data_IF_175526563237
#
_entry.id   IF_175526563237
#
_cell.length_a   1.000
_cell.length_b   1.000
_cell.length_c   1.000
_cell.angle_alpha   90.00
_cell.angle_beta   90.00
_cell.angle_gamma   90.00
#
_symmetry.space_group_name_H-M   'P 1'
#
loop_
_entity.id
_entity.type
_entity.pdbx_description
1 polymer ?
#
# COMPACT_ATOMS: atom_id res chain seq x y z
N UNK A 1 11.43 -0.94 -2.91
CA UNK A 1 12.91 -0.03 -2.68
C UNK A 1 12.16 1.53 -2.64
N UNK A 2 12.14 2.24 -1.49
CA UNK A 2 12.06 3.39 -1.90
C UNK A 2 12.50 4.20 -2.83
N UNK A 3 12.80 4.33 -3.85
CA UNK A 3 13.51 5.22 -4.52
C UNK A 3 12.97 6.67 -4.33
N UNK A 4 13.57 7.35 -4.35
CA UNK A 4 12.98 9.19 -4.15
C UNK A 4 12.60 9.13 -5.51
N UNK A 5 11.00 9.06 -5.77
CA UNK A 5 10.78 9.35 -6.45
C UNK A 5 10.47 10.54 -6.73
N UNK A 6 11.18 11.93 -7.35
CA UNK A 6 11.31 13.24 -7.42
C UNK A 6 10.12 13.41 -7.96
N UNK A 7 9.08 12.98 -7.84
CA UNK A 7 7.68 13.54 -7.89
C UNK A 7 7.62 14.44 -7.09
N UNK A 8 6.42 15.82 -7.99
CA UNK A 8 6.45 17.18 -7.32
C UNK A 8 5.55 16.74 -6.23
N UNK A 9 5.01 15.67 -5.77
CA UNK A 9 4.32 15.59 -4.82
C UNK A 9 4.91 14.97 -3.83
N UNK A 10 6.04 13.95 -4.24
CA UNK A 10 6.88 13.63 -2.83
C UNK A 10 7.45 14.67 -2.08
N UNK A 11 8.35 16.02 -2.81
CA UNK A 11 8.37 17.56 -2.67
C UNK A 11 7.47 18.40 -1.60
N UNK A 12 5.93 18.29 -2.21
CA UNK A 12 4.85 18.57 -1.17
C UNK A 12 4.36 17.78 -0.10
N UNK A 13 4.49 16.80 0.04
CA UNK A 13 4.57 16.12 1.02
C UNK A 13 5.80 16.20 2.19
N UNK A 14 6.74 16.79 1.65
CA UNK A 14 7.55 16.89 2.89
C UNK A 14 7.59 18.21 3.38
N UNK A 15 7.46 19.07 2.37
CA UNK A 15 7.08 20.91 2.94
C UNK A 15 5.96 20.65 4.02
N UNK A 16 5.03 19.78 3.69
CA UNK A 16 3.87 19.80 4.52
C UNK A 16 3.94 19.32 5.64
N UNK A 17 4.91 17.94 5.95
CA UNK A 17 4.99 16.95 6.81
C UNK A 17 6.42 17.86 8.12
N UNK A 18 6.98 18.75 7.38
CA UNK A 18 7.67 19.72 8.31
C UNK A 18 7.26 21.09 8.57
N UNK A 19 6.40 21.50 8.31
CA UNK A 19 5.91 22.72 8.67
C UNK A 19 4.97 22.98 10.22
N UNK A 20 5.89 23.81 10.90
CA UNK A 20 5.35 23.92 12.60
C UNK A 20 3.87 23.59 12.57
N UNK A 21 3.12 24.44 11.81
CA UNK A 21 1.78 24.79 12.41
C UNK A 21 0.72 23.11 11.87
N UNK A 22 1.57 22.38 11.17
CA UNK A 22 1.17 21.02 10.69
C UNK A 22 1.62 19.79 12.01
N UNK A 23 2.98 19.94 12.26
CA UNK A 23 3.92 19.24 13.61
C UNK A 23 3.15 19.69 14.64
N UNK A 24 2.63 20.98 14.66
CA UNK A 24 1.54 21.17 16.15
C UNK A 24 0.19 20.70 15.92
N UNK A 25 -0.47 20.87 14.80
CA UNK A 25 -1.81 19.91 15.10
C UNK A 25 -1.92 18.41 15.07
N UNK A 26 -0.75 17.76 14.74
CA UNK A 26 -0.30 16.34 14.68
C UNK A 26 0.29 16.25 16.24
N UNK A 27 0.33 17.26 17.44
CA UNK A 27 0.92 16.87 18.04
C UNK A 27 2.38 16.24 18.52
N UNK A 28 3.48 16.95 17.64
CA UNK A 28 4.59 16.34 17.72
C UNK A 28 5.10 17.12 18.15
N UNK A 29 5.90 17.19 19.50
CA UNK A 29 6.68 17.58 20.14
C UNK A 29 8.29 18.49 20.02
N UNK A 30 8.00 19.72 19.95
CA UNK A 30 9.17 20.53 19.90
C UNK A 30 10.08 20.05 20.25
N UNK A 31 11.41 20.11 19.05
CA UNK A 31 12.72 19.56 19.40
C UNK A 31 12.41 18.16 19.89
N UNK A 32 11.67 17.01 19.70
CA UNK A 32 11.69 15.32 19.53
C UNK A 32 12.24 14.87 18.46
N UNK A 33 11.80 15.41 17.74
CA UNK A 33 12.44 14.28 16.11
C UNK A 33 13.25 15.38 15.28
N UNK A 34 13.91 15.55 14.55
CA UNK A 34 14.31 16.07 13.52
C UNK A 34 13.47 16.25 12.27
N UNK A 35 14.13 16.81 11.20
CA UNK A 35 12.95 16.65 9.79
C UNK A 35 13.12 15.46 9.78
N UNK A 36 11.39 15.47 9.31
CA UNK A 36 10.88 14.41 8.87
C UNK A 36 11.19 13.57 7.53
N UNK A 37 11.52 12.60 7.51
CA UNK A 37 11.79 12.06 6.17
C UNK A 37 10.66 11.09 5.80
N UNK A 38 10.58 10.46 4.53
CA UNK A 38 9.29 9.60 4.19
C UNK A 38 10.18 8.27 3.95
N UNK A 39 11.05 7.83 3.86
CA UNK A 39 12.18 6.84 3.98
C UNK A 39 13.21 6.73 4.82
N UNK A 40 13.53 5.78 5.44
CA UNK A 40 14.51 5.65 6.22
C UNK A 40 15.13 4.27 5.55
N UNK A 41 16.25 4.16 5.19
CA UNK A 41 16.60 3.08 4.39
C UNK A 41 17.86 2.56 5.40
N UNK A 42 18.05 2.85 6.34
CA UNK A 42 19.03 2.35 7.32
C UNK A 42 18.62 1.82 8.78
N UNK A 43 17.14 1.39 9.07
CA UNK A 43 16.95 1.08 10.03
C UNK A 43 16.53 -0.33 10.18
N UNK A 44 16.56 -1.16 9.26
CA UNK A 44 16.00 -2.70 9.21
C UNK A 44 17.03 -3.87 8.40
N UNK A 45 17.51 -4.53 8.66
CA UNK A 45 18.02 -6.02 8.27
C UNK A 45 17.03 -6.45 7.21
N UNK A 46 17.52 -7.26 6.51
CA UNK A 46 16.44 -7.50 5.77
C UNK A 46 16.92 -9.17 5.48
N UNK A 47 16.22 -9.75 6.44
CA UNK A 47 16.66 -11.10 6.98
C UNK A 47 15.54 -11.98 6.68
N UNK A 48 14.32 -11.44 6.21
CA UNK A 48 13.29 -12.45 5.40
C UNK A 48 13.17 -12.50 3.91
N UNK A 49 13.38 -13.32 3.73
CA UNK A 49 13.54 -13.36 2.02
C UNK A 49 11.91 -13.69 1.34
N UNK A 50 10.96 -14.33 1.81
CA UNK A 50 10.15 -14.43 1.12
C UNK A 50 8.75 -14.65 2.37
N UNK A 51 8.09 -14.00 2.23
CA UNK A 51 7.03 -13.87 3.07
C UNK A 51 5.82 -14.91 2.93
N UNK A 52 6.00 -15.92 2.37
CA UNK A 52 4.83 -17.17 1.27
C UNK A 52 4.45 -17.97 3.33
N UNK A 53 5.77 -18.29 3.31
CA UNK A 53 5.24 -19.27 4.60
C UNK A 53 4.65 -18.74 5.60
N UNK A 54 4.62 -17.02 6.13
CA UNK A 54 3.82 -16.32 6.99
C UNK A 54 1.95 -16.65 6.48
N UNK A 55 1.60 -16.45 4.93
CA UNK A 55 0.58 -16.61 4.43
C UNK A 55 0.24 -17.86 4.57
N UNK A 56 0.74 -18.72 4.13
CA UNK A 56 0.20 -19.83 4.25
C UNK A 56 -0.10 -20.53 5.76
N UNK A 57 0.90 -19.93 7.22
CA UNK A 57 0.67 -20.26 8.44
C UNK A 57 -0.60 -19.10 8.81
N UNK A 58 -1.10 -18.24 8.03
CA UNK A 58 -2.16 -17.36 8.09
C UNK A 58 -3.24 -18.29 8.19
N UNK A 59 -3.35 -18.53 6.67
CA UNK A 59 -4.28 -19.32 5.77
C UNK A 59 -5.00 -20.56 6.65
N UNK A 60 -4.16 -21.15 7.27
CA UNK A 60 -4.18 -21.96 7.88
C UNK A 60 -5.24 -22.21 9.04
N UNK A 61 -4.83 -20.92 9.81
CA UNK A 61 -5.66 -20.29 10.86
C UNK A 61 -6.81 -19.63 10.42
N UNK A 62 -7.06 -19.64 9.70
CA UNK A 62 -8.60 -19.12 8.79
C UNK A 62 -8.55 -17.97 8.61
N UNK A 63 -7.26 -17.24 8.76
CA UNK A 63 -7.42 -15.45 8.32
C UNK A 63 -7.70 -15.27 6.59
N UNK A 64 -8.52 -14.58 6.14
CA UNK A 64 -8.83 -14.02 4.97
C UNK A 64 -7.26 -13.41 4.56
N UNK A 65 -6.79 -13.73 3.57
CA UNK A 65 -5.55 -12.92 2.94
C UNK A 65 -6.06 -11.94 1.26
N UNK A 66 -5.96 -10.44 1.41
CA UNK A 66 -6.06 -10.20 -0.06
C UNK A 66 -4.32 -9.59 -0.23
N UNK A 67 -4.07 -10.07 -1.19
CA UNK A 67 -2.79 -10.23 -2.03
C UNK A 67 -3.34 -9.49 -3.34
N UNK A 68 -2.91 -7.81 -3.31
CA UNK A 68 -3.02 -7.25 -4.83
C UNK A 68 -1.64 -6.56 -5.27
N UNK A 69 -2.04 -6.64 -6.86
CA UNK A 69 -1.25 -5.72 -7.56
C UNK A 69 -2.38 -4.69 -8.60
N UNK A 70 -1.02 -3.71 -9.17
CA UNK A 70 -1.87 -2.93 -9.98
C UNK A 70 -1.00 -3.58 -11.58
N UNK A 71 -1.49 -3.69 -12.38
CA UNK A 71 -0.59 -4.21 -13.55
C UNK A 71 -1.10 -2.38 -14.83
N UNK A 72 0.19 -2.76 -15.20
CA UNK A 72 0.78 -1.23 -15.93
C UNK A 72 -0.17 -1.42 -17.66
N UNK A 73 -0.56 -2.68 -17.68
CA UNK A 73 -1.70 -2.84 -18.89
C UNK A 73 -2.51 -1.73 -19.35
N UNK A 74 -2.42 -1.37 -20.98
CA UNK A 74 -2.80 -0.49 -20.91
C UNK A 74 -4.28 -1.19 -21.60
N UNK A 75 -5.62 -0.47 -21.55
CA UNK A 75 -7.22 -0.41 -22.65
C UNK A 75 -7.55 -1.95 -22.56
N UNK A 76 -8.93 -1.48 -21.87
CA UNK A 76 -10.32 -2.51 -21.77
C UNK A 76 -11.03 -2.11 -20.27
N UNK A 77 -12.28 -2.54 -20.53
CA UNK A 77 -13.39 -1.74 -20.09
C UNK A 77 -13.76 -2.56 -18.21
N UNK A 78 -12.36 -3.22 -18.09
CA UNK A 78 -12.35 -4.75 -17.12
C UNK A 78 -11.33 -3.72 -15.87
N UNK A 79 -11.90 -3.45 -14.79
CA UNK A 79 -11.00 -2.99 -13.40
C UNK A 79 -10.00 -3.68 -13.09
N UNK A 80 -9.55 -5.11 -13.08
CA UNK A 80 -9.11 -5.99 -13.44
C UNK A 80 -9.55 -7.56 -13.03
N UNK A 81 -8.75 -7.95 -12.28
CA UNK A 81 -8.75 -9.67 -11.95
C UNK A 81 -8.73 -10.21 -11.20
N UNK A 82 -9.49 -11.65 -10.41
CA UNK A 82 -9.47 -11.89 -9.30
C UNK A 82 -9.34 -13.08 -9.17
N UNK A 83 -9.02 -13.83 -8.13
CA UNK A 83 -8.57 -15.22 -8.27
C UNK A 83 -8.51 -15.63 -6.43
N UNK A 84 -9.68 -16.10 -6.39
CA UNK A 84 -9.70 -17.03 -4.73
C UNK A 84 -9.13 -18.43 -5.02
N UNK A 85 -7.87 -18.56 -4.04
CA UNK A 85 -7.36 -20.04 -3.36
C UNK A 85 -8.38 -20.93 -2.39
N UNK A 86 -8.05 -22.24 -2.23
CA UNK A 86 -8.62 -23.46 -1.31
C UNK A 86 -8.39 -22.62 -0.30
N UNK A 87 -7.12 -21.59 -0.01
CA UNK A 87 -6.45 -21.80 1.55
C UNK A 87 -7.33 -20.02 2.09
N UNK A 88 -8.46 -19.86 1.75
CA UNK A 88 -8.88 -18.60 1.93
C UNK A 88 -7.58 -17.57 1.44
N UNK A 89 -7.04 -17.20 0.60
CA UNK A 89 -6.00 -16.63 -0.42
C UNK A 89 -7.03 -15.64 -1.49
N UNK A 90 -7.04 -14.67 -1.44
CA UNK A 90 -7.65 -13.76 -2.77
C UNK A 90 -6.39 -13.21 -3.03
N UNK A 91 -6.06 -13.47 -4.75
CA UNK A 91 -4.97 -12.21 -5.73
C UNK A 91 -6.27 -11.73 -6.33
N UNK A 92 -6.11 -10.41 -6.00
CA UNK A 92 -6.90 -9.38 -7.00
C UNK A 92 -5.76 -8.61 -7.61
N UNK A 93 -5.94 -8.19 -9.26
CA UNK A 93 -5.10 -6.95 -9.98
C UNK A 93 -6.10 -5.90 -9.97
N UNK A 94 -5.31 -4.60 -10.32
CA UNK A 94 -5.93 -3.59 -10.28
C UNK A 94 -5.55 -2.85 -11.60
N UNK A 95 -6.39 -2.50 -12.86
CA UNK A 95 -5.96 -2.46 -13.60
C UNK A 95 -5.25 -0.82 -13.68
N UNK A 96 -3.91 -0.59 -14.53
CA UNK A 96 -3.42 0.79 -14.68
C UNK A 96 -2.88 1.52 -14.13
N UNK A 97 -2.76 1.07 -13.22
CA UNK A 97 -1.74 1.89 -11.86
C UNK A 97 -0.57 1.20 -11.51
N UNK A 98 0.44 2.20 -10.80
CA UNK A 98 1.58 2.00 -10.82
C UNK A 98 1.87 1.08 -8.94
N UNK A 99 3.02 1.25 -8.71
CA UNK A 99 3.66 0.34 -7.26
C UNK A 99 2.60 1.03 -5.69
N UNK A 100 2.19 2.21 -6.26
CA UNK A 100 1.14 2.92 -5.40
C UNK A 100 -0.03 3.05 -6.16
N UNK A 101 -0.69 1.90 -5.95
CA UNK A 101 -2.12 1.21 -6.86
C UNK A 101 -3.22 2.54 -6.51
N UNK A 102 -3.08 3.18 -4.99
CA UNK A 102 -4.27 4.00 -5.14
C UNK A 102 -4.33 5.51 -5.54
N UNK A 103 -2.91 5.63 -5.53
CA UNK A 103 -2.11 7.14 -6.16
C UNK A 103 -2.97 6.76 -7.83
N UNK A 104 -2.95 5.88 -8.62
CA UNK A 104 -3.56 5.88 -9.91
C UNK A 104 -4.53 6.15 -9.89
N UNK A 105 -5.33 4.79 -9.56
CA UNK A 105 -6.94 4.06 -9.71
C UNK A 105 -7.53 4.41 -7.96
N UNK A 106 -7.61 4.83 -7.50
CA UNK A 106 -8.26 6.09 -6.10
C UNK A 106 -9.43 5.12 -5.86
N UNK A 107 -10.75 4.82 -7.04
CA UNK A 107 -12.06 5.04 -7.14
C UNK A 107 -12.06 3.43 -7.21
N UNK A 108 -11.44 2.70 -7.74
CA UNK A 108 -11.02 1.09 -8.19
C UNK A 108 -10.34 0.70 -6.69
N UNK A 109 -9.22 1.34 -6.13
CA UNK A 109 -8.77 0.31 -4.97
C UNK A 109 -9.59 0.83 -3.85
N UNK A 110 -10.41 1.94 -3.50
CA UNK A 110 -11.53 1.89 -2.85
C UNK A 110 -12.79 0.81 -2.51
N UNK A 111 -13.21 0.84 -4.39
CA UNK A 111 -14.19 -0.68 -4.11
C UNK A 111 -14.05 -1.64 -3.98
N UNK A 112 -12.61 -1.97 -4.39
CA UNK A 112 -11.80 -3.18 -3.80
C UNK A 112 -11.37 -3.42 -2.53
N UNK A 113 -11.22 -2.58 -1.48
CA UNK A 113 -11.05 -2.82 -0.66
C UNK A 113 -12.90 -2.73 0.46
N UNK A 114 -13.33 -1.67 -0.02
CA UNK A 114 -14.44 -2.10 0.48
C UNK A 114 -15.19 -3.14 0.46
N UNK A 115 -15.32 -3.64 -0.33
CA UNK A 115 -15.68 -5.33 -1.09
C UNK A 115 -15.21 -6.33 0.00
N UNK A 116 -14.05 -6.04 0.14
CA UNK A 116 -13.25 -7.03 0.50
C UNK A 116 -12.87 -6.86 1.98
N UNK A 117 -13.16 -5.70 2.96
CA UNK A 117 -13.63 -5.44 4.32
C UNK A 117 -15.28 -5.93 5.01
N UNK A 118 -16.26 -5.65 3.64
CA UNK A 118 -17.65 -6.48 3.30
C UNK A 118 -17.41 -7.67 3.68
N UNK A 119 -16.65 -8.35 3.14
CA UNK A 119 -16.92 -10.04 2.82
C UNK A 119 -17.93 -10.05 1.39
N UNK A 120 -17.82 -9.01 0.86
CA UNK A 120 -18.76 -9.01 -0.37
C UNK A 120 -17.60 -9.65 -1.96
N UNK A 121 -17.91 -10.29 -3.20
CA UNK A 121 -17.39 -10.50 -4.14
C UNK A 121 -16.31 -9.79 -4.40
N UNK A 122 -15.13 -9.57 -4.91
CA UNK A 122 -14.36 -8.72 -5.58
C UNK A 122 -14.38 -8.17 -7.23
#
# INVERSE_FOLDING_TARGET
>A
MCRFDKTYGSLLGIYWANSDLVRKALHIRKGSLGEWKRCRTDLYDKDIHSSFPYHVNLSKKGYRSLIYNCDHDLIGQVAGYTRTYSNRMTFATVKGGGHTAPQFNPKQCFAMFDRWISENPL
#
